data_IF_322221073082
#
_entry.id   IF_322221073082
#
_cell.length_a   1.000
_cell.length_b   1.000
_cell.length_c   1.000
_cell.angle_alpha   90.00
_cell.angle_beta   90.00
_cell.angle_gamma   90.00
#
_symmetry.space_group_name_H-M   'P 1'
#
loop_
_entity.id
_entity.type
_entity.pdbx_description
1 polymer ?
#
# COMPACT_ATOMS: atom_id res chain seq x y z
N UNK A 1 10.26 27.31 -17.71
CA UNK A 1 8.89 28.29 -18.05
C UNK A 1 8.32 27.66 -16.89
N UNK A 2 8.28 29.05 -16.08
CA UNK A 2 7.50 28.37 -14.38
C UNK A 2 5.89 28.58 -14.82
N UNK A 3 5.66 27.49 -14.51
CA UNK A 3 4.18 27.25 -14.77
C UNK A 3 3.89 27.58 -12.82
N UNK A 4 2.46 28.01 -13.14
CA UNK A 4 1.97 28.43 -11.80
C UNK A 4 0.70 27.25 -11.16
N UNK A 5 1.27 26.65 -10.48
CA UNK A 5 0.14 25.80 -9.81
C UNK A 5 -0.69 26.45 -9.14
N UNK A 6 -2.05 26.06 -9.26
CA UNK A 6 -3.28 26.94 -8.26
C UNK A 6 -3.30 25.16 -7.44
N UNK A 7 -2.99 25.79 -6.43
CA UNK A 7 -3.91 25.03 -5.05
C UNK A 7 -5.25 24.97 -5.07
N UNK A 8 -6.15 24.49 -5.65
CA UNK A 8 -7.52 24.30 -4.91
C UNK A 8 -7.66 24.05 -3.60
N UNK A 9 -7.84 25.04 -2.82
CA UNK A 9 -8.16 24.91 -0.51
C UNK A 9 -9.97 24.64 -1.08
N UNK A 10 -10.12 23.10 -0.66
CA UNK A 10 -11.38 23.18 0.12
C UNK A 10 -11.88 23.42 1.09
N UNK A 11 -12.76 24.55 0.78
CA UNK A 11 -13.26 25.28 2.07
C UNK A 11 -14.78 24.64 2.32
N UNK A 12 -14.97 23.95 3.62
CA UNK A 12 -16.27 23.14 4.34
C UNK A 12 -17.32 24.64 4.11
N UNK A 13 -18.27 24.64 3.13
CA UNK A 13 -19.58 25.18 3.61
C UNK A 13 -20.70 24.35 4.93
N UNK A 14 -20.41 25.04 5.74
CA UNK A 14 -22.02 24.90 6.49
C UNK A 14 -22.84 25.77 5.46
N UNK A 15 -23.72 24.62 5.68
CA UNK A 15 -25.30 24.71 5.71
C UNK A 15 -26.15 25.44 6.43
N UNK A 16 -26.94 26.88 6.59
CA UNK A 16 -27.95 26.69 7.76
C UNK A 16 -29.22 26.31 6.97
N UNK A 17 -30.11 25.50 7.60
CA UNK A 17 -31.38 24.87 7.17
C UNK A 17 -32.04 26.55 7.44
N UNK A 18 -33.11 27.04 6.94
CA UNK A 18 -34.14 28.01 6.84
C UNK A 18 -35.41 27.44 6.21
N UNK A 19 -36.37 26.59 6.92
CA UNK A 19 -37.54 26.67 6.62
C UNK A 19 -38.14 27.86 6.46
N UNK A 20 -38.96 27.64 5.06
CA UNK A 20 -40.59 28.67 4.76
C UNK A 20 -41.18 28.55 3.80
N UNK A 21 -41.80 28.07 3.06
CA UNK A 21 -43.73 28.65 2.49
C UNK A 21 -43.97 29.09 1.45
N UNK A 22 -44.87 28.17 1.66
CA UNK A 22 -45.71 28.29 -0.08
C UNK A 22 -45.74 29.28 -0.99
N UNK A 23 -46.34 29.27 -2.66
CA UNK A 23 -47.57 29.55 -3.25
C UNK A 23 -47.36 30.82 -4.38
N UNK A 24 -47.08 30.09 -5.42
CA UNK A 24 -48.52 30.62 -6.26
C UNK A 24 -48.05 31.16 -7.81
N UNK A 25 -48.42 30.36 -8.69
CA UNK A 25 -49.11 31.24 -10.34
C UNK A 25 -48.08 31.43 -11.07
N UNK A 26 -48.12 30.43 -12.17
CA UNK A 26 -49.20 30.55 -13.59
C UNK A 26 -48.42 31.90 -14.79
N UNK A 27 -48.30 30.73 -15.52
CA UNK A 27 -48.71 31.79 -17.10
C UNK A 27 -47.62 32.29 -17.93
N UNK A 28 -47.04 31.18 -18.98
CA UNK A 28 -47.50 31.16 -20.67
C UNK A 28 -47.13 32.10 -21.36
N UNK A 29 -45.91 31.70 -22.07
CA UNK A 29 -46.96 31.96 -23.71
C UNK A 29 -45.60 32.17 -24.86
N UNK A 30 -45.67 31.29 -26.04
CA UNK A 30 -45.47 31.34 -26.92
C UNK A 30 -44.21 31.51 -27.84
N UNK A 31 -44.13 30.88 -28.95
CA UNK A 31 -42.52 31.11 -29.95
C UNK A 31 -43.54 31.79 -30.97
N UNK A 32 -43.13 32.33 -32.28
CA UNK A 32 -42.38 31.86 -33.54
C UNK A 32 -41.21 31.74 -34.35
N UNK A 33 -40.87 30.10 -34.68
CA UNK A 33 -40.00 30.55 -35.64
C UNK A 33 -39.91 31.36 -36.73
N UNK A 34 -38.59 31.63 -37.35
CA UNK A 34 -38.34 31.58 -38.97
C UNK A 34 -37.40 30.95 -39.49
N UNK A 35 -37.45 30.52 -40.44
CA UNK A 35 -35.81 29.93 -41.47
C UNK A 35 -35.49 31.00 -42.20
N UNK A 36 -34.00 30.63 -42.15
CA UNK A 36 -33.43 30.11 -43.82
C UNK A 36 -32.38 29.41 -43.71
N UNK A 37 -32.30 28.60 -45.05
CA UNK A 37 -30.98 28.37 -45.26
C UNK A 37 -29.59 28.89 -45.83
N UNK A 38 -28.86 28.53 -46.40
CA UNK A 38 -27.72 28.78 -47.01
C UNK A 38 -26.70 27.58 -46.77
N UNK A 39 -27.09 26.78 -47.65
CA UNK A 39 -26.10 25.54 -48.12
C UNK A 39 -24.13 26.08 -48.31
N UNK A 40 -23.58 25.35 -47.84
CA UNK A 40 -22.50 25.42 -48.75
C UNK A 40 -21.31 24.16 -47.85
N UNK A 41 -21.43 23.13 -48.83
CA UNK A 41 -19.98 22.10 -49.12
C UNK A 41 -18.90 22.33 -48.10
N UNK A 42 -18.05 22.06 -47.31
CA UNK A 42 -16.65 21.40 -46.78
C UNK A 42 -16.25 20.12 -46.51
N UNK A 43 -15.21 19.75 -46.62
CA UNK A 43 -15.42 18.40 -46.41
C UNK A 43 -15.16 17.71 -44.98
N UNK A 44 -15.85 16.41 -44.81
CA UNK A 44 -15.76 15.60 -44.00
C UNK A 44 -14.59 14.87 -43.07
N UNK A 45 -13.81 15.34 -42.62
CA UNK A 45 -12.92 15.09 -41.56
C UNK A 45 -13.94 14.44 -40.43
N UNK A 46 -14.11 13.13 -40.91
CA UNK A 46 -14.32 12.26 -39.61
C UNK A 46 -13.40 11.88 -38.17
N UNK A 47 -13.68 13.02 -37.44
CA UNK A 47 -13.63 12.78 -36.03
C UNK A 47 -14.89 12.22 -34.99
N UNK A 48 -14.43 11.01 -34.92
CA UNK A 48 -15.24 10.38 -34.30
C UNK A 48 -15.59 10.99 -33.02
N UNK A 49 -16.17 12.51 -32.70
CA UNK A 49 -16.65 12.74 -31.04
C UNK A 49 -17.60 11.54 -30.26
N UNK A 50 -17.17 10.16 -30.53
CA UNK A 50 -17.32 9.42 -29.05
C UNK A 50 -17.45 10.40 -27.45
N UNK A 51 -18.64 9.82 -27.04
CA UNK A 51 -18.88 10.80 -25.78
C UNK A 51 -17.59 10.20 -24.33
N UNK A 52 -17.13 10.85 -24.04
CA UNK A 52 -16.05 10.62 -22.87
C UNK A 52 -16.73 10.33 -21.70
N UNK A 53 -16.22 8.77 -21.31
CA UNK A 53 -16.56 8.07 -20.56
C UNK A 53 -15.63 8.31 -19.40
N UNK A 54 -16.73 8.87 -18.36
CA UNK A 54 -16.05 9.14 -16.91
C UNK A 54 -16.37 8.30 -15.78
N UNK A 55 -15.23 7.98 -15.50
CA UNK A 55 -14.59 7.09 -14.54
C UNK A 55 -14.22 7.80 -12.92
N UNK A 56 -14.38 6.79 -11.67
CA UNK A 56 -13.96 7.97 -10.80
C UNK A 56 -12.67 6.49 -9.92
N UNK A 57 -11.60 6.95 -9.16
CA UNK A 57 -10.83 6.31 -8.29
C UNK A 57 -10.48 6.75 -7.30
N UNK A 58 -11.14 5.57 -6.20
CA UNK A 58 -10.61 6.09 -4.95
C UNK A 58 -9.02 5.25 -4.42
N UNK A 59 -8.00 6.14 -4.41
CA UNK A 59 -6.42 5.67 -4.01
C UNK A 59 -6.37 6.23 -3.10
N UNK A 60 -5.38 5.65 -2.30
CA UNK A 60 -4.33 6.16 -1.34
C UNK A 60 -3.70 7.10 -1.85
N UNK A 61 -3.36 8.51 -0.60
CA UNK A 61 -2.59 9.67 -1.49
C UNK A 61 -1.18 9.12 -2.00
N UNK A 62 -1.23 9.26 -3.21
CA UNK A 62 0.11 9.12 -3.89
C UNK A 62 1.11 10.52 -4.16
N UNK A 63 2.27 9.84 -3.48
CA UNK A 63 3.61 10.66 -3.55
C UNK A 63 3.34 11.87 -5.39
N UNK A 64 3.77 12.81 -5.26
CA UNK A 64 4.19 13.61 -6.45
C UNK A 64 4.45 12.80 -7.71
N UNK A 65 5.35 12.11 -7.99
CA UNK A 65 5.67 10.76 -8.66
C UNK A 65 4.35 9.77 -9.53
N UNK A 66 3.75 9.71 -8.55
CA UNK A 66 3.03 8.58 -9.11
C UNK A 66 1.54 9.20 -9.67
N UNK A 67 1.38 10.54 -9.54
CA UNK A 67 0.27 12.00 -9.96
C UNK A 67 1.04 11.43 -11.73
N UNK A 68 2.24 11.80 -11.93
CA UNK A 68 2.67 11.99 -13.27
C UNK A 68 2.74 10.70 -14.12
N UNK A 69 2.34 9.29 -13.61
CA UNK A 69 1.87 8.67 -13.85
C UNK A 69 0.51 8.41 -14.46
N UNK A 70 -0.36 8.66 -13.47
CA UNK A 70 -1.95 9.03 -14.19
C UNK A 70 -2.12 9.73 -14.89
N UNK A 71 -1.25 10.62 -15.00
CA UNK A 71 -1.79 12.00 -15.78
C UNK A 71 -1.54 11.32 -17.43
N UNK A 72 0.43 10.38 -17.51
CA UNK A 72 0.17 9.90 -18.75
C UNK A 72 -0.74 8.69 -18.94
N UNK A 73 -1.46 8.09 -18.18
CA UNK A 73 -2.36 7.39 -18.54
C UNK A 73 -3.88 8.35 -19.29
N UNK A 74 -3.91 9.03 -19.27
CA UNK A 74 -5.22 10.28 -19.59
C UNK A 74 -4.54 10.87 -20.95
N UNK A 75 -2.85 11.35 -21.25
CA UNK A 75 -2.60 11.17 -22.47
C UNK A 75 -2.72 10.26 -23.39
N UNK A 76 -2.72 9.05 -22.82
CA UNK A 76 -2.67 8.04 -24.35
C UNK A 76 -4.12 7.33 -24.08
N UNK A 77 -5.07 7.64 -23.36
CA UNK A 77 -6.62 7.39 -23.22
C UNK A 77 -7.43 8.56 -23.09
N UNK A 78 -7.10 9.46 -24.63
CA UNK A 78 -7.86 10.97 -24.54
C UNK A 78 -10.02 10.42 -24.09
N UNK A 79 -10.20 9.66 -24.71
CA UNK A 79 -11.59 8.63 -24.36
C UNK A 79 -11.83 8.68 -23.09
N UNK A 80 -11.62 8.44 -22.22
CA UNK A 80 -11.33 8.44 -20.72
C UNK A 80 -11.00 9.37 -20.09
N UNK A 81 -12.14 10.01 -18.79
CA UNK A 81 -11.55 10.92 -18.07
C UNK A 81 -11.90 10.07 -16.99
N UNK A 82 -10.78 10.48 -15.88
CA UNK A 82 -10.48 10.24 -14.62
C UNK A 82 -10.61 11.04 -13.49
N UNK A 83 -12.01 10.76 -12.36
CA UNK A 83 -11.79 11.61 -11.71
C UNK A 83 -10.85 10.91 -10.25
N UNK A 84 -9.70 11.67 -9.61
CA UNK A 84 -9.41 10.64 -8.77
C UNK A 84 -9.71 11.61 -7.35
N UNK A 85 -9.93 10.88 -6.10
CA UNK A 85 -9.88 10.91 -4.89
C UNK A 85 -9.04 10.34 -3.48
N UNK A 86 -8.55 10.86 -3.42
CA UNK A 86 -7.47 10.48 -2.34
C UNK A 86 -7.05 10.56 -0.61
N UNK A 87 -7.16 9.47 -0.28
CA UNK A 87 -7.76 9.40 1.52
C UNK A 87 -6.07 8.34 2.03
N UNK A 88 -5.67 8.53 3.09
CA UNK A 88 -4.86 7.76 4.16
C UNK A 88 -5.53 6.57 3.92
N UNK A 89 -4.71 5.68 4.36
CA UNK A 89 -4.62 4.15 3.94
C UNK A 89 -6.40 3.50 4.88
N UNK A 90 -6.48 4.20 6.43
CA UNK A 90 -7.23 3.18 6.89
C UNK A 90 -8.95 4.13 6.56
N UNK A 91 -8.57 5.46 6.19
CA UNK A 91 -10.00 5.99 5.85
C UNK A 91 -10.44 6.13 4.48
N UNK A 92 -9.39 5.47 3.57
CA UNK A 92 -9.94 5.20 2.05
C UNK A 92 -10.63 3.30 2.88
N UNK A 93 -10.16 2.61 2.95
CA UNK A 93 -11.14 1.30 3.68
C UNK A 93 -12.77 1.98 4.40
N UNK A 94 -12.35 2.66 5.38
CA UNK A 94 -14.05 3.16 5.86
C UNK A 94 -14.99 3.70 4.63
N UNK A 95 -14.50 4.86 3.66
CA UNK A 95 -14.97 5.62 2.70
C UNK A 95 -15.51 4.15 2.05
N UNK A 96 -15.04 3.23 1.44
CA UNK A 96 -15.21 2.68 0.58
C UNK A 96 -16.25 1.74 0.76
N UNK A 97 -15.84 0.99 2.47
CA UNK A 97 -17.72 0.55 2.69
C UNK A 97 -18.22 1.11 2.64
N UNK A 98 -18.36 2.34 3.65
CA UNK A 98 -19.81 3.35 3.38
C UNK A 98 -20.41 3.57 1.86
N UNK A 99 -19.39 3.75 1.20
CA UNK A 99 -19.96 4.09 -0.39
C UNK A 99 -20.47 2.69 -1.34
N UNK A 100 -19.61 1.48 -1.00
CA UNK A 100 -20.07 0.22 -1.45
C UNK A 100 -21.84 0.05 -0.53
N UNK A 101 -22.17 0.11 0.69
CA UNK A 101 -23.60 0.11 1.56
C UNK A 101 -24.27 1.07 0.84
N UNK A 102 -24.69 2.59 0.31
CA UNK A 102 -25.16 3.30 -0.15
C UNK A 102 -25.16 2.98 -1.72
N UNK A 103 -24.63 2.29 -2.53
CA UNK A 103 -24.47 1.99 -3.69
C UNK A 103 -23.67 3.28 -4.77
N UNK A 104 -22.57 4.20 -4.13
CA UNK A 104 -21.80 5.09 -4.69
C UNK A 104 -20.51 5.27 -4.77
N UNK A 105 -19.89 3.32 -4.81
CA UNK A 105 -18.50 3.78 -5.03
C UNK A 105 -18.28 4.06 -5.77
N UNK A 106 -16.56 4.34 -5.74
CA UNK A 106 -16.48 4.32 -7.09
C UNK A 106 -15.80 3.09 -7.78
N UNK A 107 -15.74 3.86 -9.26
CA UNK A 107 -15.62 2.87 -10.73
C UNK A 107 -14.33 1.54 -10.30
N UNK A 108 -13.19 2.64 -9.71
CA UNK A 108 -12.24 2.08 -9.13
C UNK A 108 -11.71 1.76 -8.18
N UNK A 109 -11.94 0.53 -7.24
CA UNK A 109 -11.89 0.41 -5.96
C UNK A 109 -10.27 0.25 -5.40
N UNK A 110 -9.66 0.00 -4.30
CA UNK A 110 -7.97 -0.24 -3.93
C UNK A 110 -8.40 -1.02 -2.75
N UNK A 111 -8.88 -2.15 -2.62
CA UNK A 111 -8.28 -2.98 -1.58
C UNK A 111 -6.75 -3.59 -1.49
N UNK A 112 -6.33 -3.98 -0.28
CA UNK A 112 -5.42 -4.81 0.17
C UNK A 112 -5.95 -6.33 -0.19
N UNK A 113 -4.45 -6.93 -1.23
CA UNK A 113 -4.81 -8.44 -1.30
C UNK A 113 -4.98 -9.55 0.26
N UNK A 114 -6.34 -10.24 0.14
CA UNK A 114 -5.98 -10.91 1.31
C UNK A 114 -7.75 -10.50 1.73
N UNK A 115 -7.27 -10.41 3.15
CA UNK A 115 -8.82 -9.79 3.93
C UNK A 115 -9.99 -8.93 3.50
N UNK A 116 -9.17 -7.76 3.34
CA UNK A 116 -10.24 -6.92 2.09
C UNK A 116 -10.66 -7.15 1.12
N UNK A 117 -9.68 -7.85 0.27
CA UNK A 117 -10.24 -8.18 -1.26
C UNK A 117 -11.64 -9.15 -0.93
N UNK A 118 -11.17 -10.09 0.18
CA UNK A 118 -11.90 -11.28 0.18
C UNK A 118 -13.78 -10.52 0.39
N UNK A 119 -13.58 -9.71 1.52
CA UNK A 119 -14.67 -8.94 1.88
C UNK A 119 -15.42 -8.25 0.91
N UNK A 120 -14.62 -7.66 0.10
CA UNK A 120 -15.35 -6.86 -1.07
C UNK A 120 -15.78 -7.80 -1.91
N UNK A 121 -15.20 -9.38 -2.11
CA UNK A 121 -15.70 -10.32 -2.93
C UNK A 121 -16.88 -10.49 -2.39
N UNK A 122 -16.90 -10.99 -1.43
CA UNK A 122 -18.06 -11.54 -0.40
C UNK A 122 -18.98 -10.68 -0.22
N UNK A 123 -19.02 -9.66 -0.12
CA UNK A 123 -19.94 -8.52 -0.53
C UNK A 123 -20.40 -8.10 -2.02
N UNK A 124 -20.11 -8.88 -3.26
CA UNK A 124 -20.58 -9.03 -4.20
C UNK A 124 -20.10 -7.33 -4.65
N UNK A 125 -18.86 -7.21 -4.63
CA UNK A 125 -18.69 -5.13 -4.28
C UNK A 125 -17.59 -5.57 -5.93
N UNK A 126 -16.92 -6.49 -5.96
CA UNK A 126 -16.11 -6.53 -6.92
C UNK A 126 -16.45 -7.61 -8.58
N UNK A 127 -16.62 -6.75 -9.45
CA UNK A 127 -16.61 -7.38 -11.06
C UNK A 127 -15.85 -8.40 -11.23
N UNK A 128 -16.53 -9.77 -12.21
CA UNK A 128 -15.66 -10.17 -12.84
C UNK A 128 -14.87 -9.70 -14.01
N UNK A 129 -13.14 -9.84 -13.63
CA UNK A 129 -12.37 -9.23 -14.92
C UNK A 129 -11.66 -10.33 -15.84
N UNK A 130 -12.10 -11.72 -15.92
CA UNK A 130 -11.77 -13.08 -16.62
C UNK A 130 -11.90 -12.79 -17.88
N UNK A 131 -13.01 -11.98 -18.31
CA UNK A 131 -12.91 -11.82 -19.95
C UNK A 131 -11.91 -9.98 -20.77
N UNK A 132 -11.58 -9.67 -19.24
CA UNK A 132 -10.68 -8.26 -19.29
C UNK A 132 -9.17 -9.18 -19.37
N UNK A 133 -8.89 -9.92 -18.88
CA UNK A 133 -8.16 -11.17 -18.44
C UNK A 133 -7.14 -11.82 -19.70
N UNK A 134 -8.48 -11.95 -20.29
CA UNK A 134 -8.36 -13.19 -21.25
C UNK A 134 -7.88 -12.02 -22.48
N UNK A 135 -8.47 -10.71 -22.70
CA UNK A 135 -8.48 -9.61 -23.57
C UNK A 135 -7.14 -9.07 -23.25
N UNK A 136 -6.43 -8.95 -22.46
CA UNK A 136 -4.78 -8.08 -22.56
C UNK A 136 -3.82 -8.97 -21.86
N UNK A 137 -4.45 -10.43 -21.46
CA UNK A 137 -3.16 -11.35 -21.30
C UNK A 137 -2.44 -11.26 -20.12
N UNK A 138 -3.38 -10.92 -18.95
CA UNK A 138 -2.99 -10.24 -17.35
C UNK A 138 -2.27 -11.64 -17.31
N UNK A 139 -2.99 -13.37 -17.07
CA UNK A 139 -2.26 -14.07 -16.47
C UNK A 139 -1.26 -14.32 -17.13
N UNK A 140 -0.91 -14.42 -18.45
CA UNK A 140 0.67 -14.59 -18.58
C UNK A 140 1.55 -13.86 -18.46
N UNK A 141 1.55 -12.50 -18.46
CA UNK A 141 2.10 -11.57 -17.10
C UNK A 141 2.71 -11.59 -15.89
N UNK A 142 1.81 -12.49 -15.20
CA UNK A 142 1.12 -12.59 -13.66
C UNK A 142 2.51 -13.51 -13.42
N UNK A 143 2.78 -13.36 -11.97
CA UNK A 143 3.26 -14.64 -11.19
C UNK A 143 2.20 -15.16 -11.30
N UNK A 144 2.00 -16.58 -11.01
CA UNK A 144 1.13 -17.39 -10.37
C UNK A 144 0.58 -17.09 -9.16
N UNK A 145 1.12 -17.24 -8.49
CA UNK A 145 0.68 -17.21 -6.34
C UNK A 145 0.07 -15.77 -6.41
N UNK A 146 0.55 -14.49 -7.53
CA UNK A 146 -0.12 -13.20 -7.20
C UNK A 146 -1.30 -13.05 -7.91
N UNK A 147 -1.53 -13.84 -9.40
CA UNK A 147 -2.61 -14.18 -9.89
C UNK A 147 -3.77 -14.74 -9.30
N UNK A 148 -3.76 -15.93 -8.38
CA UNK A 148 -4.60 -16.51 -7.88
C UNK A 148 -4.80 -16.07 -6.46
N UNK A 149 -3.94 -15.19 -5.63
CA UNK A 149 -4.10 -14.22 -4.38
C UNK A 149 -5.71 -13.41 -5.08
N UNK A 150 -5.20 -12.53 -6.49
CA UNK A 150 -6.02 -11.99 -6.33
C UNK A 150 -7.55 -13.06 -7.01
N UNK A 151 -7.53 -14.04 -7.44
CA UNK A 151 -8.67 -14.50 -7.90
C UNK A 151 -9.69 -15.32 -6.56
N UNK A 152 -10.76 -15.81 -7.01
CA UNK A 152 -11.37 -16.85 -5.64
C UNK A 152 -12.91 -17.81 -6.60
N UNK A 153 -12.77 -19.09 -6.99
CA UNK A 153 -13.23 -19.81 -7.31
C UNK A 153 -13.10 -19.82 -8.79
N UNK A 154 -11.97 -19.80 -9.16
CA UNK A 154 -11.51 -19.26 -10.83
C UNK A 154 -11.69 -18.04 -11.60
N UNK A 155 -12.61 -17.24 -10.35
CA UNK A 155 -12.77 -15.73 -10.75
C UNK A 155 -11.89 -14.82 -10.74
N UNK A 156 -10.99 -13.91 -11.33
CA UNK A 156 -10.21 -13.06 -11.16
C UNK A 156 -11.34 -11.86 -10.76
N UNK A 157 -10.76 -10.67 -9.65
CA UNK A 157 -11.69 -10.08 -9.07
C UNK A 157 -10.84 -8.49 -9.24
N UNK A 158 -9.25 -8.58 -9.26
CA UNK A 158 -8.67 -7.55 -9.04
C UNK A 158 -7.43 -7.72 -10.01
N UNK A 159 -6.27 -6.59 -10.01
CA UNK A 159 -5.24 -6.81 -10.32
C UNK A 159 -3.91 -5.81 -9.55
N UNK A 160 -3.27 -6.71 -9.47
CA UNK A 160 -1.74 -6.18 -8.30
C UNK A 160 -1.63 -4.97 -8.79
N UNK A 161 -1.47 -4.18 -7.74
CA UNK A 161 -0.67 -2.94 -8.13
C UNK A 161 0.48 -2.97 -8.80
N UNK A 162 1.14 -2.54 -9.53
CA UNK A 162 2.20 -2.91 -10.47
C UNK A 162 3.47 -2.59 -9.58
N UNK A 163 3.41 -1.89 -8.18
CA UNK A 163 4.80 -1.88 -6.99
C UNK A 163 4.99 -3.03 -6.99
N UNK A 164 6.13 -4.25 -7.16
CA UNK A 164 5.98 -5.21 -6.11
C UNK A 164 7.25 -4.82 -5.17
N UNK A 165 7.21 -6.37 -4.50
CA UNK A 165 8.30 -6.12 -2.86
C UNK A 165 7.77 -5.42 -1.70
N UNK A 166 7.56 -5.65 -1.07
CA UNK A 166 7.12 -5.48 0.93
C UNK A 166 8.14 -5.57 1.49
N UNK A 167 9.49 -5.85 1.04
CA UNK A 167 10.75 -6.67 1.89
C UNK A 167 10.96 -5.30 2.70
N UNK A 168 10.68 -5.42 4.01
CA UNK A 168 10.85 -4.42 5.12
C UNK A 168 12.89 -4.61 4.94
N UNK A 169 13.60 -3.02 5.96
CA UNK A 169 14.48 -3.78 5.99
C UNK A 169 15.13 -2.03 6.78
N UNK A 170 16.33 -2.54 7.09
CA UNK A 170 16.59 -0.69 8.27
C UNK A 170 17.90 -0.40 7.15
N UNK A 171 17.30 0.89 6.30
CA UNK A 171 17.91 1.95 5.80
C UNK A 171 18.84 2.57 6.52
N UNK A 172 20.03 2.40 6.05
CA UNK A 172 20.76 3.62 7.06
C UNK A 172 21.52 5.05 6.47
N UNK A 173 21.79 5.62 7.35
CA UNK A 173 23.03 6.63 7.09
C UNK A 173 24.17 6.45 7.15
N UNK A 174 24.78 6.13 5.92
CA UNK A 174 26.37 5.18 6.12
C UNK A 174 27.15 6.50 6.27
N UNK A 175 27.21 7.85 5.73
CA UNK A 175 27.56 8.86 6.76
C UNK A 175 27.87 9.15 8.02
N UNK A 176 26.83 9.06 8.56
CA UNK A 176 26.80 8.68 9.78
C UNK A 176 27.42 7.91 10.61
N UNK A 177 27.45 6.90 10.69
CA UNK A 177 27.65 5.08 11.08
C UNK A 177 29.10 5.61 10.40
N UNK A 178 29.51 5.83 9.82
CA UNK A 178 31.04 6.37 9.54
C UNK A 178 31.67 7.23 10.69
N UNK A 179 31.39 8.22 10.85
CA UNK A 179 31.31 9.40 11.85
C UNK A 179 31.28 8.66 12.89
N UNK A 180 30.52 8.01 13.43
CA UNK A 180 30.44 7.51 14.57
C UNK A 180 31.37 6.02 14.72
N UNK A 181 31.44 5.55 13.77
CA UNK A 181 32.71 4.56 14.12
C UNK A 181 31.92 3.14 13.85
N UNK A 182 30.70 3.11 13.66
CA UNK A 182 29.91 2.09 13.59
C UNK A 182 30.17 0.94 12.54
N UNK A 183 30.91 -0.49 13.14
CA UNK A 183 30.54 -1.48 11.96
C UNK A 183 29.37 -2.40 12.37
N UNK A 184 28.08 -1.74 11.06
CA UNK A 184 27.01 -2.53 11.16
C UNK A 184 26.81 -3.98 10.52
N UNK A 185 26.26 -4.79 11.07
CA UNK A 185 26.32 -6.38 10.44
C UNK A 185 25.27 -6.26 9.94
N UNK A 186 24.77 -7.34 9.16
CA UNK A 186 23.47 -7.75 8.16
C UNK A 186 22.71 -9.01 9.21
N UNK A 187 23.90 -9.38 10.77
CA UNK A 187 22.94 -10.25 11.33
C UNK A 187 23.11 -10.08 12.64
N UNK A 188 23.23 -8.56 12.64
CA UNK A 188 22.67 -7.87 14.00
C UNK A 188 21.62 -8.88 15.00
N UNK A 189 22.01 -8.65 16.38
CA UNK A 189 20.46 -9.34 17.36
C UNK A 189 19.64 -8.26 17.64
N UNK A 190 19.11 -8.06 18.54
CA UNK A 190 17.84 -7.33 18.78
C UNK A 190 18.79 -6.28 19.74
N UNK A 191 19.67 -7.06 20.87
CA UNK A 191 20.32 -6.61 21.42
C UNK A 191 21.45 -5.80 21.25
N UNK A 192 22.43 -6.31 19.97
CA UNK A 192 23.47 -5.50 19.72
C UNK A 192 22.91 -4.70 18.84
N UNK A 193 21.15 -4.67 18.11
CA UNK A 193 21.02 -3.40 17.77
C UNK A 193 20.48 -2.43 18.84
N UNK A 194 20.14 -2.79 19.94
CA UNK A 194 19.65 -2.25 20.87
C UNK A 194 20.62 -0.97 21.38
N UNK A 195 21.71 -1.64 21.56
CA UNK A 195 23.15 -1.14 22.05
C UNK A 195 23.51 0.03 21.46
N UNK A 196 23.42 -0.09 20.35
CA UNK A 196 23.97 1.13 19.32
C UNK A 196 23.25 2.31 20.05
N UNK A 197 22.19 2.55 20.01
CA UNK A 197 21.37 3.12 20.75
C UNK A 197 22.16 4.32 21.86
N UNK A 198 23.33 3.90 22.93
CA UNK A 198 24.11 4.70 23.50
C UNK A 198 24.80 5.76 22.64
N UNK A 199 25.55 5.04 21.71
CA UNK A 199 26.51 5.58 20.95
C UNK A 199 25.93 6.91 20.16
N UNK A 200 24.61 6.64 19.79
CA UNK A 200 24.19 7.48 18.41
C UNK A 200 23.67 8.59 19.33
N UNK A 201 22.91 8.59 20.65
CA UNK A 201 22.23 9.49 21.13
C UNK A 201 23.12 9.89 21.90
N UNK A 202 24.25 9.74 21.89
CA UNK A 202 25.32 10.44 22.99
C UNK A 202 26.04 11.23 21.73
N UNK A 203 26.04 11.30 20.58
CA UNK A 203 26.31 12.07 19.54
C UNK A 203 25.26 13.20 19.30
N UNK A 204 24.23 13.35 19.50
CA UNK A 204 23.01 13.79 19.30
C UNK A 204 21.90 13.73 18.55
N UNK A 205 22.08 12.62 18.31
CA UNK A 205 21.19 11.56 16.97
C UNK A 205 20.43 10.69 17.67
N UNK A 206 19.07 10.26 16.70
CA UNK A 206 18.00 9.02 17.55
C UNK A 206 18.80 8.05 16.28
N UNK A 207 18.62 6.78 16.64
CA UNK A 207 18.47 5.42 16.59
C UNK A 207 17.76 4.56 15.47
N UNK A 208 16.51 4.58 14.83
CA UNK A 208 15.38 4.36 14.75
C UNK A 208 14.42 5.19 14.23
N UNK A 209 14.27 5.23 13.25
CA UNK A 209 13.28 6.39 12.69
C UNK A 209 11.79 5.51 12.37
N UNK A 210 10.83 5.55 12.90
CA UNK A 210 9.60 4.69 13.10
C UNK A 210 8.45 5.28 13.95
N UNK A 211 7.33 5.23 13.41
CA UNK A 211 6.34 6.12 13.41
C UNK A 211 5.19 4.92 13.49
N UNK A 212 4.23 5.16 14.41
CA UNK A 212 3.20 3.97 14.89
C UNK A 212 2.06 4.76 15.25
N UNK A 213 1.90 5.59 14.88
CA UNK A 213 0.17 6.79 14.44
C UNK A 213 -0.69 5.44 13.74
N UNK A 214 -0.09 5.38 12.38
CA UNK A 214 -1.23 5.17 11.56
C UNK A 214 -1.58 3.25 12.08
N UNK A 215 -1.03 2.60 13.18
CA UNK A 215 -0.67 1.58 13.61
C UNK A 215 -0.54 0.18 12.59
N UNK A 216 -0.46 0.24 11.30
CA UNK A 216 -0.14 -0.79 10.42
C UNK A 216 1.54 -1.09 10.59
N UNK A 217 2.19 0.01 10.70
CA UNK A 217 4.11 -0.25 10.57
C UNK A 217 3.70 -1.43 11.66
N UNK A 218 3.19 -0.86 13.37
CA UNK A 218 3.35 -2.20 14.10
C UNK A 218 3.05 -3.43 13.32
N UNK A 219 1.83 -3.47 12.72
CA UNK A 219 1.64 -4.82 12.35
C UNK A 219 2.60 -5.85 11.22
N UNK A 220 3.19 -4.64 10.64
CA UNK A 220 4.48 -5.13 9.37
C UNK A 220 5.25 -5.85 9.90
N UNK A 221 5.69 -4.83 11.04
CA UNK A 221 7.22 -5.74 11.94
C UNK A 221 6.32 -6.44 13.12
N UNK A 222 5.64 -6.65 13.15
CA UNK A 222 5.35 -7.90 13.11
C UNK A 222 5.24 -9.01 12.34
N UNK A 223 4.59 -9.08 11.35
CA UNK A 223 4.95 -9.89 10.43
C UNK A 223 6.69 -9.93 10.07
N UNK A 224 7.43 -9.43 9.93
CA UNK A 224 9.09 -9.52 10.16
C UNK A 224 9.29 -10.62 10.49
N UNK A 225 9.00 -10.54 12.44
CA UNK A 225 9.51 -11.08 13.10
C UNK A 225 8.97 -12.57 13.17
N UNK A 226 7.82 -12.47 13.13
CA UNK A 226 6.65 -13.76 12.31
C UNK A 226 8.32 -14.42 11.19
N UNK A 227 8.17 -14.16 10.09
CA UNK A 227 9.28 -14.63 8.68
C UNK A 227 10.72 -15.09 9.76
N UNK A 228 10.72 -14.84 10.92
CA UNK A 228 12.19 -15.43 11.96
C UNK A 228 11.58 -16.70 12.68
N UNK A 229 10.27 -16.63 12.72
CA UNK A 229 9.95 -17.89 13.80
C UNK A 229 9.03 -18.94 13.31
N UNK A 230 7.97 -18.52 12.57
CA UNK A 230 6.83 -19.27 11.78
C UNK A 230 6.96 -19.54 10.33
N UNK A 231 6.30 -20.60 10.32
CA UNK A 231 6.16 -21.46 9.08
C UNK A 231 5.22 -20.40 8.36
N UNK A 232 5.20 -20.89 7.04
CA UNK A 232 3.52 -20.79 6.16
C UNK A 232 2.43 -21.61 7.04
N UNK A 233 2.92 -23.07 7.30
CA UNK A 233 1.90 -23.85 8.12
C UNK A 233 1.37 -22.75 9.52
N UNK A 234 2.14 -22.54 10.08
CA UNK A 234 1.55 -21.27 11.73
C UNK A 234 0.79 -20.53 11.26
N UNK A 235 0.59 -19.92 9.99
CA UNK A 235 -0.16 -18.87 9.60
C UNK A 235 -1.34 -19.02 9.12
N UNK A 236 -1.85 -20.22 8.40
CA UNK A 236 -2.73 -21.20 8.36
C UNK A 236 -3.93 -21.39 9.41
N UNK A 237 -2.53 -22.06 10.28
CA UNK A 237 -3.20 -22.76 11.37
C UNK A 237 -3.75 -21.75 12.55
N UNK A 238 -2.83 -20.43 12.50
CA UNK A 238 -3.60 -19.45 13.19
C UNK A 238 -4.79 -18.66 13.06
N UNK A 239 -5.22 -18.91 11.60
CA UNK A 239 -6.03 -18.36 10.31
C UNK A 239 -7.30 -19.26 10.72
N UNK A 240 -7.18 -20.47 10.72
CA UNK A 240 -8.25 -21.42 11.20
C UNK A 240 -8.45 -21.81 12.19
N UNK A 241 -7.87 -21.53 13.44
CA UNK A 241 -8.16 -21.92 14.53
C UNK A 241 -7.49 -23.30 15.14
N UNK A 242 -6.62 -23.89 14.18
CA UNK A 242 -5.96 -25.31 14.61
C UNK A 242 -4.86 -24.93 15.46
N UNK A 243 -4.12 -23.85 15.86
CA UNK A 243 -4.00 -23.13 16.90
C UNK A 243 -4.26 -22.04 17.26
N UNK A 244 -4.19 -22.15 18.32
CA UNK A 244 -4.79 -20.62 19.26
C UNK A 244 -3.49 -19.79 19.39
N UNK A 245 -3.92 -18.12 19.30
CA UNK A 245 -2.65 -16.99 19.42
C UNK A 245 -2.28 -17.32 20.42
N UNK A 246 -2.58 -17.31 21.62
CA UNK A 246 -2.27 -17.93 23.24
C UNK A 246 -1.73 -19.00 23.39
N UNK A 247 -1.60 -19.77 22.81
CA UNK A 247 -0.80 -21.59 22.97
C UNK A 247 0.20 -21.47 22.01
N UNK A 248 0.47 -20.29 20.96
CA UNK A 248 1.76 -20.44 20.27
C UNK A 248 2.57 -19.96 20.73
N UNK A 249 4.15 -20.43 21.23
CA UNK A 249 5.37 -19.87 21.44
C UNK A 249 5.94 -18.81 20.92
N UNK A 250 5.90 -19.00 19.41
CA UNK A 250 6.16 -18.17 18.25
C UNK A 250 5.29 -16.78 18.14
N UNK A 251 4.25 -16.89 18.62
CA UNK A 251 3.41 -15.67 19.15
C UNK A 251 3.65 -15.02 20.10
N UNK A 252 4.13 -15.74 21.32
CA UNK A 252 4.91 -14.88 22.51
C UNK A 252 5.87 -14.05 22.38
N UNK A 253 6.47 -14.97 21.47
CA UNK A 253 8.37 -14.50 21.28
C UNK A 253 7.95 -13.29 20.41
N UNK A 254 7.83 -13.51 19.39
CA UNK A 254 7.21 -12.21 18.33
C UNK A 254 6.70 -11.28 19.47
N UNK A 255 5.53 -11.27 20.29
CA UNK A 255 4.61 -9.95 21.04
C UNK A 255 5.92 -9.27 22.32
N UNK A 256 6.95 -10.27 22.82
CA UNK A 256 7.88 -9.92 23.31
C UNK A 256 8.85 -9.19 22.76
N UNK A 257 9.25 -9.44 21.49
CA UNK A 257 10.56 -8.73 20.71
C UNK A 257 9.78 -7.66 20.08
N UNK A 258 8.18 -7.62 20.28
CA UNK A 258 8.01 -5.91 20.11
C UNK A 258 7.71 -5.11 21.06
N UNK A 259 7.50 -6.19 22.62
CA UNK A 259 7.65 -5.43 23.75
C UNK A 259 8.32 -4.76 24.18
N UNK A 260 9.87 -5.74 23.94
CA UNK A 260 11.14 -5.12 23.96
C UNK A 260 12.08 -3.95 23.26
N UNK A 261 11.50 -4.14 21.65
CA UNK A 261 12.02 -2.97 20.87
C UNK A 261 10.92 -1.65 21.43
N UNK A 262 9.83 -1.59 21.65
CA UNK A 262 8.95 -0.18 21.76
C UNK A 262 9.78 0.41 23.70
N UNK A 263 9.93 -0.50 24.05
CA UNK A 263 10.49 -0.05 25.76
C UNK A 263 11.83 0.17 25.76
N UNK A 264 12.83 -0.01 24.29
CA UNK A 264 14.22 -0.63 24.66
C UNK A 264 14.30 1.36 24.72
N UNK A 265 14.18 2.09 24.43
CA UNK A 265 14.17 3.95 23.41
C UNK A 265 14.79 3.83 22.02
N UNK A 266 15.11 2.62 21.39
CA UNK A 266 15.39 2.23 20.27
C UNK A 266 14.76 3.26 19.19
N UNK A 267 13.50 3.31 19.54
CA UNK A 267 12.90 4.52 18.50
C UNK A 267 12.90 5.90 18.59
N UNK A 268 12.86 6.45 17.78
CA UNK A 268 11.98 8.09 18.05
C UNK A 268 11.74 8.58 18.75
N UNK A 269 12.05 9.24 19.81
CA UNK A 269 10.87 10.32 20.98
C UNK A 269 9.38 10.43 20.05
N UNK A 270 8.52 9.89 20.62
CA UNK A 270 7.14 10.56 20.36
C UNK A 270 6.47 9.40 18.79
N UNK A 271 7.39 8.31 18.67
CA UNK A 271 6.47 7.01 17.61
C UNK A 271 5.47 6.68 17.71
N UNK A 272 4.82 7.01 18.80
CA UNK A 272 3.18 6.37 18.77
C UNK A 272 2.38 7.72 18.40
N UNK A 273 3.01 8.77 18.54
CA UNK A 273 2.06 9.81 17.84
C UNK A 273 2.81 10.52 16.23
N UNK A 274 3.40 9.69 15.89
CA UNK A 274 4.01 10.09 14.78
C UNK A 274 4.09 9.35 13.44
N UNK A 275 3.54 9.86 12.32
CA UNK A 275 2.68 9.06 11.15
C UNK A 275 4.04 8.45 10.34
N UNK A 276 3.86 7.45 9.61
CA UNK A 276 4.94 6.86 8.83
C UNK A 276 5.59 7.72 8.15
N UNK A 277 4.79 8.73 7.09
CA UNK A 277 5.76 9.56 6.23
C UNK A 277 6.69 10.64 6.88
N UNK A 278 6.15 11.40 7.88
CA UNK A 278 6.51 12.05 8.50
C UNK A 278 7.65 11.84 9.08
N UNK A 279 8.04 10.57 9.71
CA UNK A 279 9.14 9.82 10.26
C UNK A 279 10.20 9.73 9.67
N UNK A 280 9.68 9.02 7.89
CA UNK A 280 11.02 9.19 6.94
C UNK A 280 11.35 10.05 6.83
N UNK A 281 10.62 11.12 6.48
CA UNK A 281 11.12 12.49 5.90
C UNK A 281 12.26 13.10 6.92
N UNK A 282 11.92 13.12 8.14
CA UNK A 282 12.89 13.11 9.55
C UNK A 282 14.07 12.58 8.84
N UNK A 283 14.41 10.98 9.18
CA UNK A 283 15.59 10.56 8.46
C UNK A 283 16.02 11.14 7.54
N UNK A 284 15.45 11.17 6.32
CA UNK A 284 15.75 12.08 5.32
C UNK A 284 16.70 13.86 5.34
N UNK A 285 15.93 13.84 6.63
CA UNK A 285 17.10 14.88 7.75
C UNK A 285 18.40 14.71 7.88
N UNK A 286 18.48 13.52 8.00
CA UNK A 286 19.60 13.13 8.53
C UNK A 286 20.29 13.18 10.09
N UNK A 287 18.39 13.01 10.53
CA UNK A 287 18.65 13.34 12.02
C UNK A 287 18.71 12.05 12.93
N UNK A 288 18.59 10.82 12.24
CA UNK A 288 18.41 9.41 12.45
C UNK A 288 19.18 8.22 11.72
N UNK A 289 19.73 7.31 12.51
CA UNK A 289 20.54 6.66 12.01
C UNK A 289 19.97 5.56 10.93
N UNK A 290 18.98 5.20 11.57
CA UNK A 290 18.12 4.40 10.65
C UNK A 290 16.40 4.42 10.86
N UNK A 291 16.25 4.14 9.00
CA UNK A 291 14.62 4.06 8.58
C UNK A 291 14.55 2.90 8.70
N UNK A 292 13.68 2.57 9.22
CA UNK A 292 12.65 0.62 9.21
C UNK A 292 11.38 1.63 7.87
N UNK A 293 11.38 1.05 7.05
CA UNK A 293 10.67 0.67 5.87
C UNK A 293 10.75 -0.21 4.73
N UNK A 294 9.60 -0.80 3.96
CA UNK A 294 10.19 -1.34 2.66
C UNK A 294 10.70 -0.64 1.21
N UNK A 295 10.48 -1.29 0.57
CA UNK A 295 11.48 -0.68 -0.77
C UNK A 295 10.44 0.05 -1.40
N UNK A 296 9.38 1.04 -0.89
CA UNK A 296 8.66 1.87 -1.41
C UNK A 296 9.07 2.77 -0.73
N UNK A 297 10.26 3.19 0.15
CA UNK A 297 10.73 4.34 0.91
C UNK A 297 11.07 5.45 0.02
N UNK A 298 11.71 5.43 -1.40
CA UNK A 298 12.04 6.26 -2.06
C UNK A 298 10.58 7.58 -2.60
N UNK A 299 9.34 6.81 -2.58
CA UNK A 299 8.00 7.52 -2.81
C UNK A 299 7.34 8.15 -0.98
N UNK A 300 7.97 8.19 -0.13
CA UNK A 300 7.86 8.32 1.48
C UNK A 300 8.80 9.53 1.77
N UNK A 301 9.22 9.88 0.73
CA UNK A 301 10.47 11.23 1.50
C UNK A 301 10.37 11.96 0.10
N UNK A 302 10.57 13.52 0.45
CA UNK A 302 10.19 14.43 -0.97
C UNK A 302 11.42 14.48 -1.84
N UNK A 303 11.94 14.47 -2.97
CA UNK A 303 12.58 14.27 -3.84
C UNK A 303 13.15 13.21 -3.86
N UNK A 304 12.19 11.81 -4.02
CA UNK A 304 13.05 10.88 -3.47
C UNK A 304 14.11 10.46 -3.25
N UNK A 305 14.79 9.55 -3.48
CA UNK A 305 16.22 9.41 -3.16
C UNK A 305 17.20 10.62 -4.04
N UNK A 306 16.78 11.27 -4.41
CA UNK A 306 17.87 12.69 -5.20
C UNK A 306 17.33 13.50 -3.60
N UNK A 307 16.14 13.68 -2.90
CA UNK A 307 15.85 14.12 -1.92
C UNK A 307 16.81 14.04 -0.57
N UNK A 308 17.68 12.84 -0.60
CA UNK A 308 18.58 12.70 0.72
C UNK A 308 20.28 13.02 0.47
N UNK A 309 20.45 13.57 1.60
CA UNK A 309 21.82 14.28 1.17
C UNK A 309 23.01 13.65 1.47
N UNK A 310 22.63 12.38 1.68
CA UNK A 310 23.79 11.03 2.32
C UNK A 310 23.53 9.94 1.29
N UNK A 311 24.70 9.22 1.85
CA UNK A 311 25.23 7.99 1.22
C UNK A 311 24.01 6.09 2.53
N UNK A 312 23.28 6.09 1.44
CA UNK A 312 22.23 5.05 1.98
C UNK A 312 22.72 3.42 1.62
N UNK A 313 22.81 2.85 2.52
CA UNK A 313 22.62 1.41 2.52
C UNK A 313 21.71 0.87 3.75
N UNK A 314 21.68 -0.55 3.09
CA UNK A 314 20.92 -1.24 3.93
C UNK A 314 21.42 -2.36 4.68
N UNK A 315 20.50 -2.74 6.06
CA UNK A 315 21.07 -3.74 7.03
C UNK A 315 19.64 -4.24 7.22
N UNK A 316 19.94 -5.74 7.31
CA UNK A 316 18.66 -6.62 8.10
C UNK A 316 18.23 -6.10 8.89
N UNK A 317 16.59 -6.61 9.40
CA UNK A 317 16.45 -6.24 10.31
C UNK A 317 16.89 -7.10 11.51
N UNK A 318 16.99 -6.77 12.64
CA UNK A 318 17.58 -7.48 13.99
C UNK A 318 17.06 -8.72 14.18
N UNK A 319 17.80 -9.85 14.17
CA UNK A 319 17.66 -11.32 14.85
C UNK A 319 16.83 -11.00 16.05
N UNK A 320 16.30 -12.34 16.15
CA UNK A 320 15.27 -12.20 17.62
C UNK A 320 16.68 -13.07 18.16
N UNK A 321 17.17 -13.67 17.80
CA UNK A 321 18.81 -14.33 18.86
C UNK A 321 19.63 -14.81 17.28
N UNK A 322 20.90 -15.04 17.75
CA UNK A 322 22.09 -14.92 17.09
C UNK A 322 21.76 -16.80 15.53
N UNK A 323 21.18 -17.31 16.34
CA UNK A 323 20.52 -18.68 15.89
C UNK A 323 19.37 -18.62 15.05
N UNK A 324 18.73 -17.67 14.94
CA UNK A 324 17.75 -17.37 13.95
C UNK A 324 18.08 -17.51 12.90
N UNK A 325 17.31 -18.03 11.89
CA UNK A 325 16.94 -17.87 10.57
C UNK A 325 16.08 -17.85 9.64
N UNK A 326 15.60 -16.50 8.77
CA UNK A 326 14.27 -16.12 8.12
C UNK A 326 13.76 -17.57 7.66
N UNK A 327 12.16 -17.76 7.74
CA UNK A 327 11.54 -19.25 7.55
C UNK A 327 10.89 -18.59 6.07
N UNK A 328 10.81 -17.31 6.00
CA UNK A 328 10.32 -16.83 4.70
C UNK A 328 10.31 -15.51 4.25
N UNK A 329 9.39 -14.70 3.27
CA UNK A 329 9.55 -13.52 2.79
C UNK A 329 8.34 -13.08 3.04
N UNK A 330 7.88 -11.53 3.03
CA UNK A 330 6.83 -10.76 2.98
C UNK A 330 6.38 -11.47 1.63
N UNK A 331 4.78 -11.66 1.21
CA UNK A 331 4.35 -11.39 0.33
C UNK A 331 4.45 -10.28 -0.36
N UNK A 332 4.62 -10.91 -1.98
CA UNK A 332 4.99 -9.48 -3.05
C UNK A 332 4.32 -8.38 -2.92
N UNK A 333 2.87 -8.78 -3.33
CA UNK A 333 1.67 -7.93 -3.81
C UNK A 333 0.65 -8.12 -2.82
N UNK A 334 0.89 -6.46 -2.19
CA UNK A 334 -0.38 -5.81 -1.02
C UNK A 334 -1.05 -5.61 -1.83
N UNK A 335 -1.38 -4.44 -2.34
CA UNK A 335 -2.53 -3.70 -3.08
C UNK A 335 -2.79 -4.06 -4.61
N UNK A 336 -3.99 -4.24 -4.68
CA UNK A 336 -4.78 -4.20 -6.18
C UNK A 336 -5.60 -3.60 -6.43
N UNK A 337 -6.25 -3.11 -7.58
CA UNK A 337 -6.81 -2.88 -8.02
C UNK A 337 -8.43 -3.02 -8.60
N UNK A 338 -9.58 -3.32 -8.47
CA UNK A 338 -10.75 -3.73 -8.11
C UNK A 338 -11.55 -2.80 -8.98
N UNK A 339 -12.55 -3.64 -10.02
CA UNK A 339 -13.30 -2.75 -10.52
C UNK A 339 -15.16 -2.84 -9.85
N UNK A 340 -15.68 -1.82 -9.36
CA UNK A 340 -16.64 -1.55 -8.83
C UNK A 340 -18.05 -2.82 -9.60
N UNK A 341 -18.74 -3.61 -8.67
CA UNK A 341 -19.46 -4.45 -10.00
C UNK A 341 -21.20 -3.67 -10.56
N UNK A 342 -21.31 -2.76 -10.03
CA UNK A 342 -22.56 -1.96 -9.96
C UNK A 342 -22.03 -0.94 -10.85
N UNK A 343 -20.53 -0.73 -11.70
CA UNK A 343 -20.33 0.25 -12.58
C UNK A 343 -20.66 -0.12 -13.80
N UNK A 344 -21.35 0.73 -14.75
CA UNK A 344 -22.07 0.30 -15.97
C UNK A 344 -20.82 -0.16 -16.82
N UNK A 345 -21.17 -0.62 -17.88
CA UNK A 345 -20.63 -1.68 -18.82
C UNK A 345 -19.46 -0.70 -19.61
N UNK A 346 -19.71 0.32 -19.83
CA UNK A 346 -18.43 1.61 -20.43
C UNK A 346 -17.79 1.89 -19.51
N UNK A 347 -18.18 2.54 -18.16
CA UNK A 347 -17.48 2.88 -16.77
C UNK A 347 -16.17 1.19 -16.55
N UNK A 348 -16.83 -0.17 -16.49
CA UNK A 348 -15.94 -1.39 -16.51
C UNK A 348 -14.99 -1.47 -17.77
N UNK A 349 -15.12 -1.33 -18.68
CA UNK A 349 -14.21 -1.19 -20.01
C UNK A 349 -13.44 -0.06 -19.85
N UNK A 350 -13.91 1.63 -19.13
CA UNK A 350 -12.76 2.45 -19.14
C UNK A 350 -11.87 1.85 -18.31
N UNK A 351 -11.68 1.35 -16.75
CA UNK A 351 -11.61 1.17 -15.75
C UNK A 351 -10.70 -0.44 -15.90
N UNK A 352 -11.33 -0.98 -16.69
CA UNK A 352 -10.19 -2.44 -17.31
C UNK A 352 -9.78 -1.81 -18.29
N UNK A 353 -9.31 -0.67 -18.79
CA UNK A 353 -8.40 -0.30 -19.63
C UNK A 353 -7.23 0.87 -18.69
N UNK A 354 -7.68 1.10 -17.36
CA UNK A 354 -6.62 2.03 -16.70
C UNK A 354 -5.83 0.57 -15.73
N UNK A 355 -6.77 -0.43 -15.57
CA UNK A 355 -6.24 -1.63 -15.22
C UNK A 355 -5.30 -2.18 -15.76
N UNK A 356 -5.32 -2.34 -17.04
CA UNK A 356 -4.23 -2.68 -18.30
C UNK A 356 -3.11 -1.66 -18.29
N UNK A 357 -3.12 -0.55 -18.07
CA UNK A 357 -2.43 0.54 -17.95
C UNK A 357 -0.98 0.07 -17.02
N UNK A 358 -2.23 -0.09 -15.74
CA UNK A 358 -1.33 0.02 -14.57
C UNK A 358 -0.38 -1.00 -14.43
N UNK A 359 -0.77 -2.15 -15.05
CA UNK A 359 -0.07 -3.38 -15.36
C UNK A 359 0.93 -3.76 -16.01
N UNK A 360 0.83 -3.62 -17.63
CA UNK A 360 1.51 -3.75 -18.88
C UNK A 360 2.68 -2.43 -18.79
N UNK A 361 3.50 -2.72 -20.21
CA UNK A 361 4.89 -2.69 -20.23
C UNK A 361 4.93 -1.18 -20.09
N UNK A 362 4.20 -0.46 -20.23
CA UNK A 362 3.90 1.00 -20.14
C UNK A 362 4.06 1.17 -18.80
N UNK A 363 3.13 0.89 -18.04
CA UNK A 363 2.49 1.30 -16.87
C UNK A 363 4.15 0.82 -16.06
N UNK A 364 4.38 -0.31 -16.11
CA UNK A 364 5.67 -1.01 -15.80
C UNK A 364 6.86 -0.37 -15.50
N UNK A 365 7.37 0.47 -16.83
CA UNK A 365 8.35 0.99 -17.49
C UNK A 365 8.38 2.31 -16.61
N UNK A 366 6.86 3.18 -16.46
CA UNK A 366 6.89 4.57 -15.73
C UNK A 366 7.32 4.00 -14.42
N UNK A 367 6.19 3.27 -13.71
CA UNK A 367 6.68 3.00 -12.22
C UNK A 367 8.16 2.64 -11.48
N UNK A 368 8.55 1.64 -12.47
CA UNK A 368 10.05 1.44 -12.49
C UNK A 368 11.42 2.66 -12.43
N UNK A 369 10.91 3.87 -13.30
CA UNK A 369 11.65 4.58 -14.02
C UNK A 369 11.66 5.77 -12.23
N UNK A 370 10.67 4.94 -11.00
CA UNK A 370 10.97 6.33 -10.23
C UNK A 370 11.16 5.35 -9.02
N UNK A 371 11.53 3.50 -8.94
CA UNK A 371 11.37 3.05 -8.17
C UNK A 371 12.34 2.13 -8.18
N UNK A 372 13.09 2.18 -9.46
CA UNK A 372 13.82 1.16 -9.86
C UNK A 372 14.10 -0.14 -9.44
N UNK A 373 12.62 -1.18 -9.00
CA UNK A 373 12.66 -2.29 -8.35
C UNK A 373 11.65 -3.01 -8.89
N UNK A 374 11.71 -4.51 -8.77
CA UNK A 374 10.99 -5.39 -9.55
C UNK A 374 9.07 -5.06 -9.32
N UNK A 375 8.24 -5.27 -10.79
CA UNK A 375 7.15 -5.27 -10.36
C UNK A 375 6.44 -6.15 -10.26
N UNK A 376 5.45 -6.18 -9.91
CA UNK A 376 4.40 -7.48 -9.99
C UNK A 376 4.54 -8.08 -11.27
N UNK A 377 4.82 -7.38 -12.21
CA UNK A 377 4.73 -8.13 -13.97
C UNK A 377 6.01 -8.91 -14.01
N UNK A 378 5.75 -10.31 -13.88
CA UNK A 378 6.61 -10.91 -13.97
C UNK A 378 7.20 -11.11 -15.86
N UNK A 379 6.72 -10.60 -16.84
CA UNK A 379 7.08 -10.54 -18.05
C UNK A 379 7.71 -9.63 -17.99
N UNK A 380 7.75 -8.54 -17.90
CA UNK A 380 7.94 -7.22 -17.74
C UNK A 380 9.97 -6.99 -16.85
N UNK A 381 9.85 -7.98 -15.56
CA UNK A 381 11.16 -8.34 -15.01
C UNK A 381 11.62 -9.17 -15.40
N UNK A 382 11.15 -10.26 -16.46
CA UNK A 382 12.27 -11.10 -17.04
C UNK A 382 12.62 -10.43 -18.42
N UNK A 383 11.92 -8.95 -18.77
CA UNK A 383 12.71 -8.56 -20.15
C UNK A 383 13.67 -6.93 -19.94
N UNK A 384 13.68 -6.87 -18.26
CA UNK A 384 14.29 -5.76 -17.46
C UNK A 384 15.63 -5.55 -18.44
N UNK A 385 16.67 -6.65 -18.66
CA UNK A 385 18.00 -7.08 -19.37
C UNK A 385 17.87 -5.95 -21.00
N UNK A 386 16.96 -6.81 -21.84
CA UNK A 386 16.55 -6.35 -23.18
C UNK A 386 16.38 -5.03 -23.20
N UNK A 387 15.58 -4.53 -22.52
CA UNK A 387 15.07 -3.19 -22.43
C UNK A 387 16.23 -1.93 -21.76
N UNK A 388 17.33 -2.29 -21.59
CA UNK A 388 18.30 -1.56 -20.75
C UNK A 388 18.20 -0.96 -19.49
N UNK A 389 17.17 -1.50 -18.85
CA UNK A 389 17.03 -0.97 -17.15
C UNK A 389 17.84 -2.05 -16.31
N UNK A 390 18.32 -1.33 -14.93
CA UNK A 390 19.51 -1.59 -14.31
C UNK A 390 18.33 -1.54 -12.83
N UNK A 391 18.74 -2.03 -12.03
CA UNK A 391 17.96 -2.00 -10.24
C UNK A 391 18.71 -1.28 -9.81
N UNK A 392 17.75 -0.61 -8.86
CA UNK A 392 18.89 0.24 -8.27
C UNK A 392 19.89 -0.93 -7.30
N UNK A 393 21.27 -0.32 -7.15
CA UNK A 393 22.04 -0.99 -6.38
C UNK A 393 21.90 -1.32 -5.04
N UNK A 394 20.96 -0.47 -4.68
CA UNK A 394 20.72 -0.53 -3.23
C UNK A 394 19.56 -1.90 -3.06
N UNK A 395 18.31 -2.22 -3.62
CA UNK A 395 17.50 -3.45 -3.69
C UNK A 395 18.90 -4.62 -4.39
N UNK A 396 19.59 -4.47 -4.50
CA UNK A 396 20.65 -5.81 -4.48
C UNK A 396 21.50 -6.16 -3.70
N UNK A 397 21.70 -5.42 -2.37
CA UNK A 397 22.48 -5.76 -1.27
C UNK A 397 21.89 -7.16 -0.23
N UNK A 398 22.31 -7.47 0.59
CA UNK A 398 22.48 -8.49 1.10
C UNK A 398 21.14 -8.67 1.88
N UNK A 399 20.62 -7.47 2.40
CA UNK A 399 19.00 -7.42 3.36
C UNK A 399 17.70 -7.94 2.51
N UNK A 400 18.37 -7.77 1.11
CA UNK A 400 17.31 -8.21 0.09
C UNK A 400 16.92 -9.27 0.05
N UNK A 401 18.57 -9.42 -0.70
CA UNK A 401 18.67 -10.87 -1.89
C UNK A 401 18.35 -11.79 -0.93
N UNK A 402 18.85 -12.17 0.40
CA UNK A 402 18.76 -13.12 1.39
C UNK A 402 17.03 -13.53 1.69
N UNK A 403 16.02 -12.69 1.68
CA UNK A 403 14.75 -12.90 1.47
C UNK A 403 14.11 -13.50 0.01
N UNK A 404 14.58 -13.10 -1.36
CA UNK A 404 14.15 -13.39 -2.05
C UNK A 404 14.06 -14.63 -2.95
N UNK A 405 14.76 -16.04 -2.44
CA UNK A 405 14.23 -16.73 -2.81
C UNK A 405 13.43 -18.12 -1.45
N UNK A 406 13.21 -17.40 -0.49
CA UNK A 406 12.58 -17.94 0.55
C UNK A 406 10.70 -18.25 0.35
N UNK A 407 10.24 -18.69 0.98
CA UNK A 407 8.89 -19.15 0.82
C UNK A 407 8.05 -17.94 1.10
N UNK A 408 6.73 -17.26 0.32
CA UNK A 408 5.85 -16.44 0.37
C UNK A 408 5.06 -16.42 1.53
N UNK A 409 5.05 -15.60 2.39
CA UNK A 409 4.18 -15.84 4.17
C UNK A 409 3.41 -14.61 4.00
N UNK A 410 2.35 -14.86 3.72
CA UNK A 410 1.16 -13.31 4.03
C UNK A 410 0.95 -12.83 5.53
N UNK A 411 2.02 -11.98 5.72
CA UNK A 411 1.67 -11.46 7.37
C UNK A 411 1.56 -10.34 7.62
N UNK A 412 1.21 -9.75 6.81
CA UNK A 412 1.12 -8.05 6.54
C UNK A 412 -0.25 -7.95 7.56
N UNK A 413 -0.39 -6.77 7.63
CA UNK A 413 -2.03 -6.13 7.90
C UNK A 413 -3.51 -6.62 6.75
N UNK A 414 -3.20 -7.30 6.29
CA UNK A 414 -4.26 -7.81 5.45
C UNK A 414 -4.42 -9.69 5.90
N UNK A 415 -3.60 -10.16 6.43
CA UNK A 415 -2.88 -11.44 6.82
C UNK A 415 -4.18 -12.74 7.31
N UNK A 416 -4.63 -11.79 7.88
CA UNK A 416 -5.67 -12.55 8.98
C UNK A 416 -7.23 -11.72 8.78
N UNK A 417 -8.29 -12.07 9.22
CA UNK A 417 -9.60 -11.41 9.63
C UNK A 417 -9.25 -10.14 9.31
N UNK A 418 -10.09 -9.33 9.45
CA UNK A 418 -10.25 -7.36 9.41
C UNK A 418 -10.48 -7.26 10.70
N UNK A 419 -10.96 -8.28 11.70
CA UNK A 419 -11.30 -8.17 12.78
C UNK A 419 -10.02 -8.40 13.79
N UNK A 420 -9.32 -9.83 13.67
CA UNK A 420 -8.30 -9.87 14.08
C UNK A 420 -7.06 -8.81 14.20
N UNK A 421 -7.15 -8.29 12.50
CA UNK A 421 -6.11 -7.38 11.89
C UNK A 421 -6.07 -6.35 13.08
N UNK A 422 -7.24 -5.54 13.45
CA UNK A 422 -7.66 -4.21 14.11
C UNK A 422 -7.52 -4.78 15.67
N UNK A 423 -7.75 -5.87 16.39
CA UNK A 423 -7.20 -6.08 17.00
C UNK A 423 -5.78 -6.03 17.85
N UNK A 424 -5.08 -6.88 16.00
CA UNK A 424 -3.78 -6.72 16.45
C UNK A 424 -3.27 -5.62 16.67
N UNK A 425 -3.38 -4.51 15.88
CA UNK A 425 -2.92 -2.70 15.83
C UNK A 425 -3.09 -2.43 17.21
N UNK A 426 -3.79 -3.06 18.09
CA UNK A 426 -4.51 -1.91 19.58
C UNK A 426 -3.60 -3.02 20.71
N UNK A 427 -3.07 -3.98 19.95
CA UNK A 427 -2.42 -4.86 20.73
C UNK A 427 -0.45 -4.52 20.80
N UNK A 428 -0.86 -4.35 19.63
CA UNK A 428 1.12 -3.88 19.69
C UNK A 428 1.24 -2.50 19.99
N UNK A 429 0.40 -1.60 20.36
CA UNK A 429 0.41 -0.64 20.54
C UNK A 429 0.82 -0.42 21.97
N UNK A 430 0.01 -1.52 22.86
CA UNK A 430 0.14 -1.80 24.25
C UNK A 430 1.40 -2.61 24.91
N UNK A 431 1.67 -3.23 23.91
CA UNK A 431 2.82 -3.90 23.80
C UNK A 431 4.27 -2.90 23.43
N UNK A 432 4.51 -2.43 23.12
CA UNK A 432 5.16 -1.19 22.74
C UNK A 432 5.22 -0.15 23.96
N UNK A 433 4.07 0.36 24.55
CA UNK A 433 3.93 1.02 25.66
C UNK A 433 4.15 0.12 26.93
N UNK A 434 4.19 -1.26 26.80
CA UNK A 434 4.66 -1.99 28.16
C UNK A 434 3.31 -1.76 29.12
N UNK A 435 2.20 -1.52 28.75
CA UNK A 435 0.24 -1.78 29.20
C UNK A 435 0.11 -3.01 28.79
N UNK A 436 0.58 -4.18 28.77
CA UNK A 436 -0.01 -5.42 28.41
C UNK A 436 1.51 -6.16 28.51
N UNK A 437 1.13 -7.50 28.93
CA UNK A 437 2.54 -8.63 28.54
C UNK A 437 2.37 -9.70 27.29
N UNK A 438 2.86 -9.82 26.58
CA UNK A 438 2.91 -10.80 25.41
C UNK A 438 1.59 -11.86 25.32
N UNK A 439 1.46 -12.39 26.69
CA UNK A 439 0.88 -13.83 27.10
C UNK A 439 -0.63 -12.52 27.33
N UNK A 440 -1.15 -11.51 27.73
CA UNK A 440 -2.52 -10.88 28.11
C UNK A 440 -2.75 -10.12 26.44
N UNK A 441 -1.78 -9.97 25.53
CA UNK A 441 -2.07 -9.51 24.14
C UNK A 441 -2.60 -10.86 23.16
N UNK A 442 -1.76 -11.77 23.18
CA UNK A 442 -1.87 -12.62 22.93
C UNK A 442 -3.40 -13.25 23.32
N UNK A 443 -3.84 -13.48 24.75
CA UNK A 443 -4.86 -13.95 24.86
C UNK A 443 -6.05 -13.02 24.22
N UNK A 444 -6.22 -11.11 24.22
CA UNK A 444 -7.15 -10.54 23.81
C UNK A 444 -7.50 -10.91 22.21
N UNK A 445 -6.33 -11.42 21.43
CA UNK A 445 -6.29 -11.45 19.78
C UNK A 445 -7.12 -12.99 19.47
N UNK A 446 -6.75 -13.65 20.70
CA UNK A 446 -7.22 -15.31 20.70
C UNK A 446 -8.57 -14.93 21.11
N UNK A 447 -9.05 -13.82 21.80
CA UNK A 447 -10.62 -14.01 21.84
C UNK A 447 -11.58 -13.96 20.44
N UNK A 448 -10.52 -12.52 19.99
CA UNK A 448 -11.39 -12.37 18.57
C UNK A 448 -11.31 -13.22 17.54
N UNK A 449 -10.26 -14.14 17.51
CA UNK A 449 -10.16 -15.21 16.36
C UNK A 449 -10.73 -15.69 16.47
N UNK A 450 -11.25 -16.44 18.00
CA UNK A 450 -12.44 -17.70 18.10
C UNK A 450 -13.82 -17.19 17.65
N UNK A 451 -14.07 -15.51 18.14
CA UNK A 451 -15.25 -15.20 17.30
C UNK A 451 -15.38 -15.17 16.22
N UNK A 452 -14.69 -14.63 15.09
CA UNK A 452 -14.59 -14.87 13.88
C UNK A 452 -14.40 -16.41 13.25
N UNK A 453 -14.07 -17.26 13.74
CA UNK A 453 -14.38 -18.85 13.03
C UNK A 453 -15.36 -19.29 14.06
N UNK A 454 -16.48 -18.70 14.80
CA UNK A 454 -17.44 -19.16 15.71
C UNK A 454 -16.91 -20.34 16.63
N UNK A 455 -16.13 -19.93 17.73
CA UNK A 455 -15.88 -20.76 18.74
C UNK A 455 -16.48 -19.85 19.72
#
# INVERSE_FOLDING_TARGET
MKKKFLAVLACMLTVPMVMGGCSGDSANSSAPASSDEASSSAEASSSSGGETVKITAWLNAPLENEMAYYEAFSEKYPQYEIEYTLYQDDELKEQTTIAIQAGTAPTILRPKVGSQLNDLIAAGACADLNSYSEQYGWKDMSYEDIYDACSKDGVLYAIPRSTGGYWQTLYYNADMAKELGLDLKQDMTIDEFIALKDTVNGAGYQLLSFGNLDRWPGVIMMGDYFMQVATPQLIDDLNSGAVKWNDSPEVLEVFGTLQKLGQSGAFITGFESSDHLSVNQSWASGKTLFMYCGTWWPESVTGGRDGVPFEIHTVSLPKIDSGTELQGQMFFANDAYAVYSGASDAEKEAAAAWLDYSFNFDGCKAKFADSAMYTVNKSFNESMEELGMEMDPLFQEEAFTKQMDLPQMNLADWAFDTSVIEELKLRIVDLFAGTMTPEQAADSVAAVAAEVIGE
#
